data_IF_186181872448
#
_entry.id   IF_186181872448
#
_cell.length_a   1.000
_cell.length_b   1.000
_cell.length_c   1.000
_cell.angle_alpha   90.00
_cell.angle_beta   90.00
_cell.angle_gamma   90.00
#
_symmetry.space_group_name_H-M   'P 1'
#
loop_
_entity.id
_entity.type
_entity.pdbx_description
1 polymer ?
#
# COMPACT_ATOMS: atom_id res chain seq x y z
N UNK A 1 -10.33 -60.80 58.81
CA UNK A 1 -9.67 -59.72 59.29
C UNK A 1 -9.69 -59.34 58.00
N UNK A 2 -10.12 -58.30 57.41
CA UNK A 2 -10.64 -57.41 56.39
C UNK A 2 -9.40 -57.30 55.06
N UNK A 3 -9.22 -57.60 53.93
CA UNK A 3 -8.32 -57.48 53.22
C UNK A 3 -9.19 -56.00 51.85
N UNK A 4 -9.44 -54.82 52.07
CA UNK A 4 -9.40 -54.17 50.71
C UNK A 4 -8.90 -53.90 49.68
N UNK A 5 -9.79 -54.32 48.43
CA UNK A 5 -8.59 -54.07 47.75
C UNK A 5 -8.98 -52.83 46.91
N UNK A 6 -8.07 -51.98 46.20
CA UNK A 6 -8.27 -51.10 45.75
C UNK A 6 -7.70 -51.10 43.96
N UNK A 7 -9.36 -51.15 43.65
CA UNK A 7 -9.32 -51.06 42.08
C UNK A 7 -9.01 -49.39 41.92
N UNK A 8 -7.43 -49.56 41.31
CA UNK A 8 -6.86 -48.06 40.24
C UNK A 8 -8.02 -47.90 39.26
N UNK A 9 -9.06 -47.07 38.84
CA UNK A 9 -9.23 -46.07 37.93
C UNK A 9 -8.24 -45.26 36.99
N UNK A 10 -8.05 -45.71 35.76
CA UNK A 10 -7.30 -45.56 34.72
C UNK A 10 -8.63 -44.62 33.96
N UNK A 11 -8.40 -43.22 34.34
CA UNK A 11 -8.79 -42.29 32.99
C UNK A 11 -7.84 -41.72 32.55
N UNK A 12 -7.85 -42.61 31.38
CA UNK A 12 -7.04 -41.48 30.09
C UNK A 12 -8.09 -40.60 29.52
N UNK A 13 -8.01 -39.65 29.72
CA UNK A 13 -8.35 -38.33 29.02
C UNK A 13 -8.07 -38.44 27.87
N UNK A 14 -7.76 -38.71 26.62
CA UNK A 14 -7.79 -38.21 25.57
C UNK A 14 -8.24 -36.63 25.29
N UNK A 15 -7.78 -35.78 25.70
CA UNK A 15 -8.05 -34.35 25.36
C UNK A 15 -7.87 -34.09 23.45
N UNK A 16 -8.76 -34.54 22.95
CA UNK A 16 -9.23 -33.91 21.94
C UNK A 16 -8.98 -32.24 21.56
N UNK A 17 -7.84 -31.91 20.92
CA UNK A 17 -7.52 -30.83 20.53
C UNK A 17 -8.54 -30.51 19.44
N UNK A 18 -9.67 -30.25 19.50
CA UNK A 18 -10.43 -29.74 18.63
C UNK A 18 -9.67 -28.31 18.26
N UNK A 19 -8.98 -28.56 17.03
CA UNK A 19 -8.62 -27.55 16.32
C UNK A 19 -10.10 -26.14 15.82
N UNK A 20 -10.00 -24.94 15.94
CA UNK A 20 -10.87 -24.03 16.22
C UNK A 20 -11.44 -24.59 14.46
N UNK A 21 -12.86 -24.78 14.55
CA UNK A 21 -12.96 -24.81 13.16
C UNK A 21 -13.44 -23.02 12.04
N UNK A 22 -11.74 -23.20 11.44
CA UNK A 22 -11.82 -22.28 11.00
C UNK A 22 -12.95 -21.60 10.03
N UNK A 23 -14.18 -20.87 10.53
CA UNK A 23 -15.21 -20.73 9.60
C UNK A 23 -15.27 -19.89 8.27
N UNK A 24 -15.25 -20.76 7.20
CA UNK A 24 -14.94 -20.24 5.83
C UNK A 24 -15.65 -19.12 5.86
N UNK A 25 -15.30 -18.58 5.47
CA UNK A 25 -16.40 -16.95 4.61
C UNK A 25 -16.50 -17.15 3.40
N UNK A 26 -17.75 -16.92 2.92
CA UNK A 26 -17.85 -16.42 1.46
C UNK A 26 -16.89 -15.84 0.87
N UNK A 27 -16.07 -14.52 1.68
CA UNK A 27 -15.38 -14.12 0.78
C UNK A 27 -13.64 -14.40 0.78
N UNK A 28 -13.57 -15.72 1.71
CA UNK A 28 -12.34 -16.10 1.69
C UNK A 28 -12.65 -17.64 0.53
N UNK A 29 -14.02 -17.95 1.05
CA UNK A 29 -14.08 -19.32 0.00
C UNK A 29 -13.69 -18.75 -1.81
N UNK A 30 -14.05 -17.50 -2.19
CA UNK A 30 -13.92 -16.24 -3.19
C UNK A 30 -12.83 -16.15 -4.04
N UNK A 31 -12.15 -15.99 -2.91
CA UNK A 31 -10.63 -15.43 -2.79
C UNK A 31 -9.70 -16.52 -2.93
N UNK A 32 -10.08 -18.06 -2.30
CA UNK A 32 -9.43 -19.35 -2.59
C UNK A 32 -9.52 -19.65 -4.31
N UNK A 33 -10.69 -19.57 -4.74
CA UNK A 33 -11.45 -19.75 -5.92
C UNK A 33 -10.42 -19.33 -7.14
N UNK A 34 -10.23 -17.47 -6.81
CA UNK A 34 -9.63 -17.11 -7.61
C UNK A 34 -8.13 -17.12 -7.54
N UNK A 35 -7.59 -17.53 -6.38
CA UNK A 35 -5.92 -17.82 -6.48
C UNK A 35 -6.07 -19.31 -7.17
N UNK A 36 -6.84 -19.75 -7.58
CA UNK A 36 -6.52 -21.23 -8.66
C UNK A 36 -7.11 -20.82 -9.83
N UNK A 37 -7.75 -19.74 -10.30
CA UNK A 37 -8.62 -19.69 -11.45
C UNK A 37 -7.78 -18.21 -12.46
N UNK A 38 -7.25 -17.34 -11.47
CA UNK A 38 -7.05 -15.93 -11.55
C UNK A 38 -7.89 -15.33 -12.25
N UNK A 39 -9.52 -15.83 -12.33
CA UNK A 39 -10.50 -14.90 -13.04
C UNK A 39 -11.02 -13.88 -12.05
N UNK A 40 -10.61 -12.46 -12.21
CA UNK A 40 -10.60 -11.26 -11.76
C UNK A 40 -12.18 -10.93 -11.60
N UNK A 41 -12.54 -10.92 -12.94
CA UNK A 41 -14.05 -10.29 -13.38
C UNK A 41 -14.91 -11.22 -12.63
N UNK A 42 -15.07 -12.64 -12.18
CA UNK A 42 -16.06 -13.58 -11.12
C UNK A 42 -15.40 -13.25 -10.09
N UNK A 43 -14.13 -13.10 -9.67
CA UNK A 43 -14.38 -13.01 -7.85
C UNK A 43 -14.53 -11.30 -7.99
N UNK A 44 -14.60 -10.31 -8.52
CA UNK A 44 -15.17 -8.88 -8.23
C UNK A 44 -16.70 -9.25 -8.13
N UNK A 45 -17.51 -9.48 -9.34
CA UNK A 45 -19.05 -9.93 -9.01
C UNK A 45 -19.20 -10.38 -8.22
N UNK A 46 -18.77 -12.13 -7.38
CA UNK A 46 -18.94 -12.50 -6.24
C UNK A 46 -18.77 -12.01 -4.87
N UNK A 47 -18.00 -11.24 -4.94
CA UNK A 47 -17.32 -10.05 -4.06
C UNK A 47 -18.28 -8.99 -3.68
N UNK A 48 -18.84 -8.20 -4.86
CA UNK A 48 -20.04 -7.26 -4.83
C UNK A 48 -21.25 -7.14 -4.39
N UNK A 49 -21.64 -8.43 -5.34
CA UNK A 49 -22.71 -8.96 -4.27
C UNK A 49 -23.19 -9.04 -2.88
N UNK A 50 -22.17 -9.45 -2.32
CA UNK A 50 -22.44 -9.51 -0.35
C UNK A 50 -21.43 -8.64 -0.11
N UNK A 51 -20.53 -7.75 -0.11
CA UNK A 51 -19.84 -6.87 0.69
C UNK A 51 -19.52 -5.47 -0.22
N UNK A 52 -20.14 -4.95 0.86
CA UNK A 52 -20.21 -3.12 -0.08
C UNK A 52 -18.32 -2.51 0.80
N UNK A 53 -17.63 -1.80 -0.27
CA UNK A 53 -16.97 -1.23 0.45
C UNK A 53 -16.33 -1.23 2.36
N UNK A 54 -17.21 -0.58 2.67
CA UNK A 54 -17.10 -0.39 4.36
C UNK A 54 -16.94 -2.15 5.07
N UNK A 55 -17.83 -2.38 4.36
CA UNK A 55 -17.91 -3.88 5.06
C UNK A 55 -16.40 -4.68 4.63
N UNK A 56 -15.60 -4.58 3.37
CA UNK A 56 -14.41 -4.79 3.29
C UNK A 56 -13.15 -4.17 4.02
N UNK A 57 -13.70 -2.82 4.38
CA UNK A 57 -12.81 -1.71 5.11
C UNK A 57 -12.53 -2.58 6.56
N UNK A 58 -13.27 -3.11 7.04
CA UNK A 58 -13.76 -3.48 8.78
C UNK A 58 -13.43 -4.93 8.52
N UNK A 59 -13.17 -5.62 7.01
CA UNK A 59 -12.83 -6.88 7.40
C UNK A 59 -10.87 -7.62 6.88
N UNK A 60 -10.80 -5.78 6.35
CA UNK A 60 -9.49 -5.27 5.98
C UNK A 60 -8.54 -5.23 7.71
N UNK A 61 -9.24 -4.39 8.77
CA UNK A 61 -8.71 -4.11 10.03
C UNK A 61 -8.65 -4.96 10.56
N UNK A 62 -9.88 -6.30 10.85
CA UNK A 62 -10.18 -6.98 11.86
C UNK A 62 -9.92 -8.31 11.40
N UNK A 63 -10.12 -8.73 10.20
CA UNK A 63 -10.06 -10.50 9.86
C UNK A 63 -8.85 -11.04 10.20
N UNK A 64 -9.09 -12.09 9.98
CA UNK A 64 -7.63 -13.02 10.14
C UNK A 64 -6.89 -12.59 8.93
N UNK A 65 -5.87 -13.40 8.92
CA UNK A 65 -4.98 -13.05 7.76
C UNK A 65 -5.85 -13.01 6.07
N UNK A 66 -6.06 -14.43 5.69
CA UNK A 66 -6.47 -14.81 4.68
C UNK A 66 -8.07 -13.46 4.68
N UNK A 67 -8.82 -13.19 5.39
CA UNK A 67 -9.72 -12.47 5.12
C UNK A 67 -9.07 -10.95 4.75
N UNK A 68 -7.80 -10.38 5.43
CA UNK A 68 -7.46 -9.44 5.46
C UNK A 68 -6.61 -9.40 3.42
N UNK A 69 -5.66 -10.29 3.47
CA UNK A 69 -5.67 -10.71 2.35
C UNK A 69 -6.92 -10.38 0.99
N UNK A 70 -7.82 -11.35 1.44
CA UNK A 70 -8.96 -11.37 0.73
C UNK A 70 -9.83 -9.92 0.39
N UNK A 71 -9.97 -9.34 1.55
CA UNK A 71 -10.08 -7.70 1.71
C UNK A 71 -9.63 -6.72 0.58
N UNK A 72 -7.94 -6.73 0.82
CA UNK A 72 -7.14 -6.03 0.76
C UNK A 72 -7.49 -5.96 -1.03
N UNK A 73 -7.52 -6.78 -1.54
CA UNK A 73 -7.68 -7.20 -3.23
C UNK A 73 -8.76 -6.98 -3.51
N UNK A 74 -9.84 -7.25 -3.11
CA UNK A 74 -11.28 -7.01 -3.62
C UNK A 74 -11.38 -5.40 -3.51
N UNK A 75 -11.21 -5.07 -1.84
CA UNK A 75 -11.37 -2.61 -2.35
C UNK A 75 -10.13 -2.55 -3.37
N UNK A 76 -8.94 -3.47 -3.86
CA UNK A 76 -8.42 -3.07 -5.05
C UNK A 76 -9.29 -2.46 -6.08
N UNK A 77 -10.38 -3.67 -6.63
CA UNK A 77 -10.80 -3.99 -7.79
C UNK A 77 -12.54 -2.97 -7.31
N UNK A 78 -12.95 -2.88 -6.41
CA UNK A 78 -14.81 -2.64 -5.94
C UNK A 78 -14.21 -1.19 -5.14
N UNK A 79 -13.23 -1.23 -4.88
CA UNK A 79 -13.15 0.17 -3.54
C UNK A 79 -12.92 1.75 -4.56
N UNK A 80 -13.38 2.30 -3.85
CA UNK A 80 -13.44 4.10 -4.52
C UNK A 80 -11.89 4.77 -3.62
N UNK A 81 -12.23 6.28 -3.28
CA UNK A 81 -11.40 7.01 -2.95
C UNK A 81 -11.69 6.68 -1.26
N UNK A 82 -12.47 6.57 -0.80
CA UNK A 82 -12.60 5.84 0.57
C UNK A 82 -11.96 4.78 1.14
N UNK A 83 -11.52 4.26 0.04
CA UNK A 83 -10.29 2.92 0.18
C UNK A 83 -9.26 3.15 0.38
N UNK A 84 -8.79 4.34 -0.03
CA UNK A 84 -7.27 3.95 0.08
C UNK A 84 -6.41 4.59 1.48
N UNK A 85 -7.25 5.40 2.63
CA UNK A 85 -6.77 5.19 3.13
C UNK A 85 -6.81 4.14 4.04
N UNK A 86 -8.00 3.11 4.52
CA UNK A 86 -7.56 1.78 5.12
C UNK A 86 -6.74 0.83 4.06
N UNK A 87 -6.26 0.87 2.57
CA UNK A 87 -5.11 0.07 2.00
C UNK A 87 -3.68 0.80 2.43
N UNK A 88 -3.43 1.86 2.86
CA UNK A 88 -2.39 3.15 2.98
C UNK A 88 -2.15 2.71 4.33
N UNK A 89 -2.95 2.05 5.75
CA UNK A 89 -2.50 1.36 6.38
C UNK A 89 -2.44 -0.08 6.30
N UNK A 90 -3.36 -0.81 5.71
CA UNK A 90 -2.33 -1.83 5.59
C UNK A 90 -1.01 -2.23 4.47
N UNK A 91 -0.54 -1.44 3.84
CA UNK A 91 1.06 -1.65 3.67
C UNK A 91 1.81 -1.58 4.81
N UNK A 92 1.18 -1.54 5.92
CA UNK A 92 2.20 -1.94 7.17
C UNK A 92 2.04 -3.12 8.17
N UNK A 93 0.72 -3.83 7.97
CA UNK A 93 0.33 -5.38 8.03
C UNK A 93 1.75 -6.18 8.33
N UNK A 94 1.55 -6.74 9.62
CA UNK A 94 2.34 -7.83 9.90
C UNK A 94 2.68 -9.07 8.93
N UNK A 95 1.23 -9.79 8.32
CA UNK A 95 1.46 -10.32 7.53
C UNK A 95 2.26 -9.48 5.82
N UNK A 96 3.11 -10.05 5.17
CA UNK A 96 3.63 -9.77 4.42
C UNK A 96 2.32 -9.82 3.11
N UNK A 97 1.85 -10.61 2.37
CA UNK A 97 0.91 -11.20 1.92
C UNK A 97 -0.31 -10.02 2.00
N UNK A 98 -0.82 -9.64 3.15
CA UNK A 98 -1.48 -8.80 3.64
C UNK A 98 -1.16 -7.44 2.67
N UNK A 99 0.50 -6.84 2.90
CA UNK A 99 1.09 -5.96 2.61
C UNK A 99 1.29 -6.17 1.04
N UNK A 100 1.86 -6.84 0.40
CA UNK A 100 1.56 -6.80 -1.00
C UNK A 100 0.33 -6.73 -1.60
N UNK A 101 -0.98 -7.04 -1.21
CA UNK A 101 -1.89 -7.33 -1.55
C UNK A 101 -2.64 -6.34 -1.39
N UNK A 102 -2.54 -5.19 -0.38
CA UNK A 102 -2.41 -3.66 -0.20
C UNK A 102 -1.91 -2.90 -1.27
N UNK A 103 -0.48 -3.00 -1.40
CA UNK A 103 0.16 -2.14 -2.20
C UNK A 103 -0.40 -2.24 -3.87
N UNK A 104 -0.57 -3.05 -4.39
CA UNK A 104 -1.41 -3.42 -5.59
C UNK A 104 -2.39 -3.07 -5.46
N UNK A 105 -3.41 -2.91 -4.66
CA UNK A 105 -4.65 -2.48 -4.49
C UNK A 105 -4.62 -1.02 -4.72
N UNK A 106 -3.56 -0.65 -3.47
CA UNK A 106 -3.19 0.71 -2.99
C UNK A 106 -3.05 1.84 -4.37
N UNK A 107 -2.21 1.16 -4.87
CA UNK A 107 -1.29 1.72 -6.36
C UNK A 107 -2.58 2.41 -6.92
N UNK A 108 -3.34 1.12 -7.94
CA UNK A 108 -3.88 0.93 -8.88
C UNK A 108 -5.30 1.81 -8.38
N UNK A 109 -6.22 1.98 -6.76
CA UNK A 109 -6.61 2.92 -6.52
C UNK A 109 -6.31 4.24 -6.76
N UNK A 110 -5.03 4.85 -6.67
CA UNK A 110 -4.30 5.87 -6.25
C UNK A 110 -4.45 6.71 -8.04
N UNK A 111 -4.55 5.38 -8.75
CA UNK A 111 -4.51 5.95 -10.34
C UNK A 111 -5.92 6.24 -10.79
N UNK A 112 -6.93 5.41 -10.32
CA UNK A 112 -8.21 5.11 -10.80
C UNK A 112 -9.00 6.53 -10.03
N UNK A 113 -8.51 6.94 -8.66
CA UNK A 113 -9.42 7.85 -7.68
C UNK A 113 -10.47 8.78 -8.38
N UNK A 114 -9.57 9.36 -9.62
CA UNK A 114 -10.64 10.58 -10.73
C UNK A 114 -11.43 9.76 -11.26
N UNK A 115 -12.22 10.96 -12.27
CA UNK A 115 -13.30 11.27 -12.81
C UNK A 115 -12.60 10.42 -14.54
N UNK A 116 -12.87 10.09 -15.17
CA UNK A 116 -12.64 9.13 -16.23
C UNK A 116 -11.39 10.01 -16.94
N UNK A 117 -12.12 11.00 -17.61
CA UNK A 117 -11.37 12.09 -18.03
C UNK A 117 -10.09 12.57 -17.47
N UNK A 118 -9.75 12.33 -16.13
CA UNK A 118 -8.69 12.90 -15.97
C UNK A 118 -7.53 11.54 -15.66
N UNK A 119 -8.40 10.93 -15.17
CA UNK A 119 -7.15 9.00 -15.32
C UNK A 119 -6.83 9.31 -16.64
N UNK A 120 -7.47 9.23 -17.53
CA UNK A 120 -6.66 9.24 -19.11
C UNK A 120 -5.62 10.43 -19.19
N UNK A 121 -6.33 11.80 -18.70
CA UNK A 121 -4.76 12.81 -18.57
C UNK A 121 -3.73 12.04 -18.15
N UNK A 122 -4.17 11.51 -16.43
CA UNK A 122 -3.40 11.06 -15.50
C UNK A 122 -2.22 9.74 -16.71
N UNK A 123 -2.60 9.12 -17.04
CA UNK A 123 -2.02 7.90 -17.50
C UNK A 123 -1.10 8.34 -19.03
N UNK A 124 -1.59 9.48 -19.44
CA UNK A 124 -0.24 10.16 -20.54
C UNK A 124 0.87 11.10 -19.77
N UNK A 125 0.39 11.63 -19.04
CA UNK A 125 1.38 12.36 -17.74
C UNK A 125 2.45 10.89 -17.44
N UNK A 126 2.05 9.97 -17.15
CA UNK A 126 2.80 9.02 -16.68
C UNK A 126 3.65 8.28 -17.40
N UNK A 127 3.05 8.15 -18.96
CA UNK A 127 3.70 7.46 -19.69
C UNK A 127 4.95 8.14 -20.12
N UNK A 128 4.95 9.56 -20.59
CA UNK A 128 5.83 10.39 -20.48
C UNK A 128 7.14 10.77 -19.78
N UNK A 129 6.57 10.73 -18.29
CA UNK A 129 7.44 10.74 -17.43
C UNK A 129 8.75 9.07 -17.13
N UNK A 130 7.87 8.05 -17.60
CA UNK A 130 8.17 6.65 -18.05
C UNK A 130 9.01 6.81 -18.96
N UNK A 131 8.70 7.24 -19.90
CA UNK A 131 9.51 7.96 -21.11
C UNK A 131 10.86 8.78 -20.61
N UNK A 132 10.67 9.35 -19.42
CA UNK A 132 11.54 10.08 -19.15
C UNK A 132 11.56 11.70 -20.39
N UNK A 133 10.65 11.82 -20.74
CA UNK A 133 10.01 13.53 -21.49
C UNK A 133 9.32 14.03 -21.06
N UNK A 134 10.13 14.11 -19.52
CA UNK A 134 9.47 15.45 -18.38
C UNK A 134 9.28 16.60 -18.87
N UNK A 135 10.29 17.24 -19.82
CA UNK A 135 9.69 18.72 -20.15
C UNK A 135 8.06 18.52 -21.03
N UNK A 136 7.54 17.37 -21.69
CA UNK A 136 6.88 17.07 -22.61
C UNK A 136 5.39 17.06 -21.45
N UNK A 137 5.80 16.22 -20.23
CA UNK A 137 4.78 15.56 -19.18
C UNK A 137 4.83 17.33 -18.68
N UNK A 138 5.29 17.93 -18.65
CA UNK A 138 5.27 19.22 -17.39
C UNK A 138 3.76 20.06 -17.52
N UNK A 139 3.74 20.31 -18.89
CA UNK A 139 2.17 21.19 -19.26
C UNK A 139 1.28 20.74 -18.97
N UNK A 140 0.87 19.18 -19.17
CA UNK A 140 0.00 18.30 -19.18
C UNK A 140 -0.19 18.23 -17.64
N UNK A 141 1.02 18.08 -16.84
CA UNK A 141 0.95 17.70 -15.18
C UNK A 141 0.14 18.66 -14.87
N UNK A 142 0.81 20.09 -14.94
CA UNK A 142 0.31 20.86 -14.43
C UNK A 142 -1.65 21.07 -14.89
N UNK A 143 -1.71 21.23 -15.88
CA UNK A 143 -3.18 21.60 -16.27
C UNK A 143 -3.93 20.31 -15.61
N UNK A 144 -3.43 19.08 -15.10
CA UNK A 144 -4.35 18.22 -14.58
C UNK A 144 -4.61 18.81 -13.14
N UNK A 145 -3.68 18.46 -12.33
CA UNK A 145 -3.18 19.37 -11.09
C UNK A 145 -4.57 20.76 -10.81
N UNK A 146 -4.39 21.53 -11.49
CA UNK A 146 -5.59 22.62 -12.11
C UNK A 146 -6.75 22.07 -11.91
N UNK A 147 -6.76 21.12 -13.02
CA UNK A 147 -8.34 20.66 -13.13
C UNK A 147 -8.63 19.64 -12.01
N UNK A 148 -7.81 18.54 -11.40
CA UNK A 148 -8.06 17.99 -10.32
C UNK A 148 -7.46 18.41 -9.28
N UNK A 149 -7.42 19.08 -8.27
CA UNK A 149 -6.29 19.79 -7.24
C UNK A 149 -6.47 18.30 -6.11
N UNK A 150 -7.53 17.83 -5.93
CA UNK A 150 -7.56 16.81 -4.90
C UNK A 150 -6.94 15.43 -5.22
N UNK A 151 -6.70 15.33 -6.57
CA UNK A 151 -5.88 14.17 -7.14
C UNK A 151 -4.70 13.56 -6.56
N UNK A 152 -4.40 12.74 -5.64
CA UNK A 152 -2.87 13.19 -4.92
C UNK A 152 -2.33 12.47 -6.45
N UNK A 153 -2.34 11.69 -6.84
CA UNK A 153 -1.41 11.02 -8.03
C UNK A 153 -1.24 11.94 -8.97
N UNK A 154 -1.63 13.06 -9.45
CA UNK A 154 -1.34 14.43 -10.14
C UNK A 154 -0.26 14.62 -9.72
N UNK A 155 -0.71 15.11 -8.39
CA UNK A 155 0.69 16.20 -8.17
C UNK A 155 1.81 15.20 -7.82
N UNK A 156 1.79 13.90 -7.59
CA UNK A 156 3.14 13.11 -7.49
C UNK A 156 3.43 12.90 -9.32
N UNK A 157 2.72 13.01 -9.99
CA UNK A 157 3.36 13.16 -11.64
C UNK A 157 3.99 14.60 -11.83
N UNK A 158 3.34 15.31 -11.43
CA UNK A 158 4.19 16.84 -11.73
C UNK A 158 5.07 17.02 -10.87
N UNK A 159 5.22 16.27 -9.56
CA UNK A 159 6.87 16.24 -8.92
C UNK A 159 7.86 15.56 -9.43
N UNK A 160 7.24 14.08 -10.06
CA UNK A 160 8.15 13.64 -11.16
C UNK A 160 9.00 14.32 -12.01
N UNK A 161 8.10 15.12 -13.00
CA UNK A 161 8.39 16.40 -14.05
C UNK A 161 9.46 17.33 -13.24
N UNK A 162 9.19 18.32 -12.63
CA UNK A 162 9.65 18.83 -12.03
C UNK A 162 11.01 18.35 -11.43
N UNK A 163 11.33 17.12 -10.89
CA UNK A 163 12.46 16.23 -10.12
C UNK A 163 12.85 15.70 -11.59
N UNK A 164 12.80 15.49 -12.87
CA UNK A 164 12.94 15.11 -13.92
C UNK A 164 13.93 16.05 -14.29
N UNK A 165 13.48 17.40 -14.16
CA UNK A 165 13.94 18.52 -15.15
C UNK A 165 14.94 19.21 -13.89
N UNK A 166 15.69 18.79 -12.89
CA UNK A 166 16.50 19.16 -11.83
C UNK A 166 15.98 19.70 -11.08
N UNK A 167 14.36 20.66 -11.57
CA UNK A 167 14.27 21.80 -10.12
C UNK A 167 13.23 21.12 -8.95
N UNK A 168 14.03 20.44 -8.10
CA UNK A 168 14.12 20.32 -6.78
C UNK A 168 13.52 20.93 -5.83
N UNK A 169 13.18 22.40 -6.21
CA UNK A 169 12.53 23.09 -4.95
C UNK A 169 10.68 23.17 -5.59
N UNK A 170 10.39 22.89 -6.85
CA UNK A 170 9.07 22.58 -7.35
C UNK A 170 9.05 21.13 -7.06
N UNK A 171 9.86 20.65 -6.94
CA UNK A 171 8.99 18.86 -6.62
C UNK A 171 8.89 18.85 -5.64
N UNK A 172 10.20 18.95 -4.75
CA UNK A 172 9.43 19.38 -2.98
C UNK A 172 8.57 19.93 -2.96
N UNK A 173 8.16 20.90 -3.31
CA UNK A 173 6.34 21.61 -3.41
C UNK A 173 5.19 20.44 -3.52
N UNK A 174 5.51 19.85 -4.84
CA UNK A 174 4.72 19.40 -5.30
C UNK A 174 4.52 17.82 -4.60
N UNK A 175 5.56 17.16 -4.08
CA UNK A 175 5.58 15.89 -3.50
C UNK A 175 5.29 16.57 -2.68
N UNK A 176 5.01 17.49 -1.42
CA UNK A 176 4.13 17.29 -0.21
C UNK A 176 2.94 17.66 -0.58
N UNK A 177 2.57 18.28 -1.85
CA UNK A 177 1.15 18.68 -2.31
C UNK A 177 0.66 16.93 -2.79
N UNK A 178 1.47 16.04 -2.83
CA UNK A 178 0.64 14.84 -2.86
C UNK A 178 0.47 14.41 -1.65
N UNK A 179 1.70 14.70 -0.60
CA UNK A 179 1.32 13.77 0.58
C UNK A 179 0.76 14.62 1.81
N UNK A 180 0.22 15.84 1.43
CA UNK A 180 -0.94 16.13 2.32
C UNK A 180 -2.17 15.58 2.08
N UNK A 181 -2.38 15.08 0.54
CA UNK A 181 -3.92 14.48 0.10
C UNK A 181 -3.61 13.13 0.58
N UNK A 182 -2.94 12.68 0.26
CA UNK A 182 -2.48 10.80 0.92
C UNK A 182 -1.15 10.71 1.38
N UNK A 183 -1.05 11.07 3.00
CA UNK A 183 0.15 10.86 4.04
C UNK A 183 0.88 9.15 3.53
N UNK A 184 -0.08 8.14 3.06
CA UNK A 184 0.63 7.02 2.76
C UNK A 184 1.25 6.88 1.02
N UNK A 185 1.18 7.88 0.28
CA UNK A 185 1.68 7.66 -0.57
C UNK A 185 3.49 7.47 -0.51
N UNK A 186 4.02 6.37 -0.39
CA UNK A 186 5.35 6.20 -0.04
C UNK A 186 6.36 6.64 -0.98
N UNK A 187 6.01 6.35 -2.55
CA UNK A 187 6.45 6.89 -3.49
C UNK A 187 7.03 8.44 -3.41
N UNK A 188 5.91 8.86 -2.84
CA UNK A 188 6.39 10.65 -3.10
C UNK A 188 7.16 10.89 -1.53
N UNK A 189 6.88 10.38 -0.82
CA UNK A 189 8.28 10.11 0.56
C UNK A 189 9.62 9.92 -0.20
N UNK A 190 9.95 8.74 -1.07
CA UNK A 190 11.10 8.63 -1.81
C UNK A 190 11.30 9.58 -2.35
N UNK A 191 10.48 10.22 -3.16
CA UNK A 191 10.96 11.42 -4.50
C UNK A 191 10.96 12.78 -3.38
N UNK A 192 10.61 12.94 -2.54
CA UNK A 192 10.95 14.04 -1.18
C UNK A 192 12.24 13.99 -1.07
N UNK A 193 12.48 12.83 -0.50
CA UNK A 193 13.84 12.92 -0.01
C UNK A 193 14.94 12.68 -0.92
N UNK A 194 14.59 12.57 -1.87
CA UNK A 194 15.87 12.50 -3.58
C UNK A 194 15.65 14.00 -3.22
N UNK A 195 14.60 14.65 -3.56
CA UNK A 195 14.47 16.19 -3.62
C UNK A 195 15.90 16.64 -2.66
N UNK A 196 15.26 16.55 -1.18
CA UNK A 196 16.12 17.18 -0.40
C UNK A 196 17.60 16.28 -0.15
N UNK A 197 17.78 15.34 -1.04
CA UNK A 197 19.33 15.14 -0.89
C UNK A 197 19.99 15.69 -2.09
N UNK A 198 19.40 16.29 -2.91
CA UNK A 198 19.86 17.01 -4.15
C UNK A 198 20.15 18.69 -3.17
N UNK A 199 18.91 19.17 -2.58
CA UNK A 199 19.74 20.59 -2.08
C UNK A 199 20.17 20.25 -0.88
N UNK A 200 21.21 19.58 -0.37
CA UNK A 200 22.09 19.52 0.58
C UNK A 200 21.24 19.07 2.10
N UNK A 201 19.96 18.81 1.48
CA UNK A 201 19.05 18.34 3.47
C UNK A 201 19.10 16.99 4.10
N UNK A 202 20.08 16.48 4.24
CA UNK A 202 20.29 15.16 4.74
C UNK A 202 19.62 14.92 5.81
N UNK A 203 19.23 15.68 6.24
CA UNK A 203 18.79 14.99 8.01
C UNK A 203 17.28 14.86 7.56
N UNK A 204 16.50 15.78 7.10
CA UNK A 204 15.32 15.68 6.72
C UNK A 204 15.25 14.17 4.80
N UNK A 205 15.69 14.47 4.50
CA UNK A 205 15.95 12.81 3.51
C UNK A 205 16.20 11.91 3.72
N UNK A 206 16.73 11.66 5.38
CA UNK A 206 16.52 10.29 6.18
C UNK A 206 15.24 10.51 6.82
N UNK A 207 14.71 11.34 7.41
CA UNK A 207 13.43 11.42 7.98
C UNK A 207 12.24 10.88 7.24
N UNK A 208 12.30 11.54 6.06
CA UNK A 208 11.45 10.62 4.54
C UNK A 208 11.41 9.54 4.02
N UNK A 209 12.56 9.04 3.96
CA UNK A 209 12.81 7.46 3.99
C UNK A 209 12.47 6.53 5.22
N UNK A 210 13.00 6.90 6.43
CA UNK A 210 12.31 5.97 7.39
C UNK A 210 11.15 5.99 7.61
N UNK A 211 10.45 7.26 7.49
CA UNK A 211 8.65 7.22 7.24
C UNK A 211 8.24 6.78 6.17
N UNK A 212 8.64 6.69 4.91
CA UNK A 212 8.14 6.10 3.87
C UNK A 212 8.89 3.64 4.35
N UNK A 213 9.26 3.82 5.05
CA UNK A 213 9.40 2.54 6.00
C UNK A 213 9.01 2.63 6.35
N UNK A 214 8.25 3.04 7.17
CA UNK A 214 6.84 2.81 8.27
C UNK A 214 5.99 2.95 7.90
N UNK A 215 5.28 3.43 6.64
CA UNK A 215 4.20 3.07 5.92
C UNK A 215 4.33 1.56 5.10
N UNK A 216 5.32 1.53 4.11
CA UNK A 216 5.78 0.41 3.75
C UNK A 216 6.69 -0.34 3.99
N UNK A 217 7.09 -1.23 4.84
CA UNK A 217 7.94 -1.78 5.14
C UNK A 217 9.10 -2.69 4.10
N UNK A 218 8.24 -3.19 2.93
CA UNK A 218 9.08 -3.89 1.87
C UNK A 218 9.70 -2.65 1.01
N UNK A 219 9.90 -1.60 1.26
CA UNK A 219 10.29 -0.77 0.20
C UNK A 219 12.14 -0.86 0.33
N UNK A 220 12.51 -1.33 -0.82
CA UNK A 220 14.19 -2.05 -0.29
C UNK A 220 15.09 -0.69 -0.68
N UNK A 221 14.79 0.28 -1.66
CA UNK A 221 15.15 1.18 -2.34
C UNK A 221 15.51 2.09 -1.24
N UNK A 222 14.22 1.94 -0.29
CA UNK A 222 14.59 3.41 1.32
C UNK A 222 15.68 2.47 2.27
N UNK A 223 15.60 1.69 2.30
CA UNK A 223 16.48 0.99 3.27
C UNK A 223 18.23 0.99 2.46
N UNK A 224 18.51 0.89 0.75
CA UNK A 224 19.71 1.03 0.85
C UNK A 224 20.10 2.50 0.59
N UNK A 225 18.76 3.29 0.49
CA UNK A 225 19.43 5.01 0.29
C UNK A 225 19.51 4.97 2.01
N UNK A 226 18.98 4.87 3.09
CA UNK A 226 19.40 5.13 4.49
C UNK A 226 20.25 4.80 4.48
N UNK A 227 21.10 3.42 4.39
CA UNK A 227 22.26 2.77 4.40
C UNK A 227 23.48 3.47 4.13
N UNK A 228 23.44 4.08 2.66
CA UNK A 228 24.44 5.38 1.95
C UNK A 228 24.64 5.91 2.13
N UNK A 229 23.03 6.89 3.08
CA UNK A 229 23.40 8.15 3.47
C UNK A 229 24.41 8.08 5.04
N UNK A 230 23.91 6.61 5.62
CA UNK A 230 24.47 7.00 7.36
C UNK A 230 25.92 6.07 6.82
N UNK A 231 26.37 5.18 5.96
CA UNK A 231 27.89 4.92 5.79
C UNK A 231 28.46 6.90 5.42
N UNK A 232 27.95 7.67 4.65
CA UNK A 232 28.63 8.55 3.61
C UNK A 232 28.91 9.84 5.26
N UNK A 233 28.04 9.37 6.35
CA UNK A 233 28.04 10.28 7.28
C UNK A 233 29.32 9.96 8.29
N UNK A 234 29.46 8.87 8.50
CA UNK A 234 30.54 7.82 9.25
C UNK A 234 32.33 8.36 8.72
N UNK A 235 31.89 8.22 7.15
CA UNK A 235 33.30 8.27 6.66
C UNK A 235 33.95 10.25 6.87
N UNK A 236 32.77 10.74 6.43
CA UNK A 236 33.31 12.44 6.90
C UNK A 236 33.66 13.07 7.94
N UNK A 237 33.17 12.15 9.07
CA UNK A 237 33.14 12.55 10.68
C UNK A 237 34.65 11.48 11.16
N UNK A 238 34.98 10.84 10.61
CA UNK A 238 36.12 10.28 10.90
C UNK A 238 37.53 11.14 9.78
#
# INVERSE_FOLDING_TARGET
MLAIENRGLHITTEETVTSPLVRTTRLTSAYRRFLTSADAPRFAAEVDEFYSPATLTTLLSRGDIEMRRASALSLGMLGNRSSIEPLGRALGDPDRGVRLASDDSFRALLVREAAPLHHQKLLKVMHLNDGGEHAAALAPAMILVDQAPKYAEAHHQLAICWQGLENYYQAESAYRSCLWRCRFHYPAWQGLARCWLMLGETDRALSALELCLQICPDVESARLQIRAIRRRRRQTDA
#
